data_IF_379170768238
#
_entry.id   IF_379170768238
#
_cell.length_a   1.000
_cell.length_b   1.000
_cell.length_c   1.000
_cell.angle_alpha   90.00
_cell.angle_beta   90.00
_cell.angle_gamma   90.00
#
_symmetry.space_group_name_H-M   'P 1'
#
loop_
_entity.id
_entity.type
_entity.pdbx_description
1 polymer ?
#
# COMPACT_ATOMS: atom_id res chain seq x y z
N UNK A 1 -35.98 -2.86 9.88
CA UNK A 1 -35.13 -3.17 9.66
C UNK A 1 -33.96 -2.55 9.51
N UNK A 2 -33.30 -2.65 9.97
CA UNK A 2 -32.65 -1.97 9.48
C UNK A 2 -31.52 -2.87 9.91
N UNK A 3 -31.45 -3.73 9.50
CA UNK A 3 -30.52 -4.86 9.01
C UNK A 3 -28.94 -4.20 8.38
N UNK A 4 -29.29 -3.66 7.87
CA UNK A 4 -28.66 -3.16 6.96
C UNK A 4 -27.37 -2.73 7.90
N UNK A 5 -27.36 -2.71 9.36
CA UNK A 5 -26.42 -1.74 10.14
C UNK A 5 -25.40 -2.47 9.98
N UNK A 6 -25.47 -4.29 10.24
CA UNK A 6 -24.59 -4.50 10.69
C UNK A 6 -24.05 -5.25 9.41
N UNK A 7 -24.17 -4.98 8.47
CA UNK A 7 -23.21 -5.43 7.32
C UNK A 7 -21.93 -4.09 6.96
N UNK A 8 -22.53 -3.04 7.10
CA UNK A 8 -21.28 -1.74 7.09
C UNK A 8 -20.40 -2.09 7.33
N UNK A 9 -21.02 -2.52 8.70
CA UNK A 9 -20.35 -1.99 9.95
C UNK A 9 -18.80 -3.78 9.77
N UNK A 10 -19.29 -4.65 9.23
CA UNK A 10 -17.92 -5.64 9.30
C UNK A 10 -17.57 -5.08 7.75
N UNK A 11 -17.56 -4.18 7.00
CA UNK A 11 -17.50 -4.09 5.64
C UNK A 11 -16.39 -3.14 5.99
N UNK A 12 -16.14 -2.26 7.03
CA UNK A 12 -15.27 -1.41 7.79
C UNK A 12 -14.28 -1.92 8.26
N UNK A 13 -14.04 -3.18 8.44
CA UNK A 13 -12.83 -3.73 9.83
C UNK A 13 -11.99 -3.96 8.37
N UNK A 14 -12.24 -4.08 7.16
CA UNK A 14 -11.03 -4.46 6.24
C UNK A 14 -11.04 -2.58 5.20
N UNK A 15 -9.80 -2.19 5.48
CA UNK A 15 -9.43 -1.15 5.14
C UNK A 15 -8.94 -1.87 3.66
N UNK A 16 -9.13 -1.56 2.79
CA UNK A 16 -7.86 -1.29 1.42
C UNK A 16 -6.78 -1.00 1.54
N UNK A 17 -5.77 -1.67 1.06
CA UNK A 17 -4.25 -1.10 1.18
C UNK A 17 -3.74 -1.96 2.25
N UNK A 18 -1.93 -1.64 1.98
CA UNK A 18 -1.25 -2.75 2.59
C UNK A 18 -0.24 -1.23 3.65
N UNK A 19 -0.28 -1.42 5.04
CA UNK A 19 0.08 -0.97 5.97
C UNK A 19 1.80 -0.50 5.91
N UNK A 20 2.43 0.10 5.83
CA UNK A 20 4.09 -0.16 5.86
C UNK A 20 4.28 0.26 7.28
N UNK A 21 5.29 -0.31 7.40
CA UNK A 21 5.55 -0.80 9.45
C UNK A 21 7.20 0.04 9.03
N UNK A 22 7.96 0.03 8.42
CA UNK A 22 9.46 0.10 7.85
C UNK A 22 9.75 0.71 7.25
N UNK A 23 10.38 1.58 6.73
CA UNK A 23 11.20 2.01 5.63
C UNK A 23 12.54 1.74 5.61
N UNK A 24 13.93 1.23 5.04
CA UNK A 24 14.63 1.21 5.38
C UNK A 24 15.54 2.67 4.85
N UNK A 25 16.92 2.44 5.50
CA UNK A 25 17.42 3.54 5.30
C UNK A 25 18.21 3.25 3.58
N UNK A 26 18.29 4.73 3.29
CA UNK A 26 18.99 4.70 1.65
C UNK A 26 18.31 3.99 0.78
N UNK A 27 16.46 3.43 1.07
CA UNK A 27 16.16 2.58 -0.06
C UNK A 27 15.32 3.66 -0.57
N UNK A 28 14.66 2.41 -2.16
CA UNK A 28 14.06 3.37 -2.99
C UNK A 28 13.20 4.03 -2.29
N UNK A 29 12.50 3.50 -1.21
CA UNK A 29 11.10 3.64 -0.54
C UNK A 29 11.42 4.90 0.45
N UNK A 30 12.36 5.09 0.93
CA UNK A 30 13.20 6.52 1.83
C UNK A 30 13.24 7.99 0.34
N UNK A 31 13.70 7.62 -0.53
CA UNK A 31 13.69 8.11 -1.51
C UNK A 31 12.51 8.82 -2.00
N UNK A 32 11.54 7.66 -1.98
CA UNK A 32 9.76 8.15 -2.33
C UNK A 32 9.17 9.30 -1.19
N UNK A 33 10.15 9.14 -0.17
CA UNK A 33 9.11 9.81 0.96
C UNK A 33 8.38 9.19 1.42
N UNK A 34 8.31 7.62 1.18
CA UNK A 34 7.42 6.90 2.16
C UNK A 34 7.51 6.70 3.65
N UNK A 35 6.66 6.64 4.34
CA UNK A 35 6.76 6.72 6.22
C UNK A 35 5.97 5.60 6.57
N UNK A 36 6.27 5.07 7.55
CA UNK A 36 6.09 3.98 8.73
C UNK A 36 4.16 4.54 8.81
N UNK A 37 3.61 3.96 8.71
CA UNK A 37 2.18 3.89 8.79
C UNK A 37 1.13 4.64 7.72
N UNK A 38 1.72 5.00 6.52
CA UNK A 38 2.19 5.61 5.27
C UNK A 38 0.90 3.71 4.53
N UNK A 39 -0.13 4.15 3.80
CA UNK A 39 -1.03 2.83 3.15
C UNK A 39 -0.64 3.10 1.83
N UNK A 40 0.14 2.00 1.52
CA UNK A 40 -0.43 2.18 -0.30
C UNK A 40 -1.51 1.60 -0.44
N UNK A 41 -3.15 2.14 -1.38
CA UNK A 41 -3.86 1.93 -1.66
C UNK A 41 -4.02 1.18 -2.96
N UNK A 42 -3.54 2.18 -4.21
CA UNK A 42 -3.34 1.45 -5.53
C UNK A 42 -1.99 0.82 -6.62
N UNK A 43 -1.50 0.45 -7.03
CA UNK A 43 -0.54 0.23 -7.35
C UNK A 43 -0.68 0.03 -9.26
N UNK A 44 -0.38 1.51 -10.15
CA UNK A 44 -0.59 1.31 -11.66
C UNK A 44 -2.24 1.68 -11.85
N UNK A 45 -2.85 2.22 -10.94
CA UNK A 45 -4.47 2.06 -10.79
C UNK A 45 -5.21 1.12 -10.47
N UNK A 46 -4.46 0.17 -10.04
CA UNK A 46 -5.53 -0.91 -9.33
C UNK A 46 -5.31 -1.11 -8.16
N UNK A 47 -6.80 -1.51 -7.47
CA UNK A 47 -6.86 -1.18 -6.10
C UNK A 47 -5.69 -2.62 -5.36
N UNK A 48 -5.13 -2.69 -3.86
CA UNK A 48 -4.37 -3.49 -3.71
C UNK A 48 -5.14 -3.84 -2.16
N UNK A 49 -5.73 -5.11 -2.35
CA UNK A 49 -6.01 -5.46 -1.08
C UNK A 49 -5.11 -5.88 0.32
N UNK A 50 -4.38 -6.41 -0.18
CA UNK A 50 -3.15 -7.53 1.34
C UNK A 50 -1.85 -6.74 0.15
N UNK A 51 -1.27 -7.79 1.32
CA UNK A 51 0.19 -8.06 0.54
C UNK A 51 0.36 -8.83 -0.26
N UNK A 52 -0.14 -9.86 -0.69
CA UNK A 52 0.25 -10.66 -1.96
C UNK A 52 -0.46 -9.55 -2.94
N UNK A 53 -1.61 -8.97 -2.83
CA UNK A 53 -2.10 -8.26 -4.45
C UNK A 53 -0.87 -7.44 -4.70
N UNK A 54 -0.47 -7.11 -3.41
CA UNK A 54 0.81 -5.80 -3.98
C UNK A 54 1.96 -6.22 -4.19
N UNK A 55 2.73 -7.33 -4.02
CA UNK A 55 3.45 -8.12 -4.81
C UNK A 55 3.46 -8.93 -5.91
N UNK A 56 1.78 -9.15 -6.37
CA UNK A 56 1.55 -9.82 -7.57
C UNK A 56 1.75 -8.28 -8.78
N UNK A 57 1.24 -7.04 -8.19
CA UNK A 57 1.03 -6.02 -9.14
C UNK A 57 2.59 -5.23 -9.13
N UNK A 58 3.51 -5.28 -8.24
CA UNK A 58 4.56 -4.94 -8.48
C UNK A 58 5.67 -5.92 -9.37
N UNK A 59 5.57 -7.27 -9.21
CA UNK A 59 6.28 -7.69 -9.81
C UNK A 59 6.74 -7.88 -11.41
N UNK A 60 7.84 -8.08 -11.55
CA UNK A 60 8.64 -7.26 -12.40
C UNK A 60 8.47 -6.13 -13.42
N UNK A 61 7.38 -5.32 -12.91
CA UNK A 61 7.36 -3.83 -12.76
C UNK A 61 8.39 -3.25 -12.93
N UNK A 62 8.72 -2.39 -13.77
CA UNK A 62 9.59 -1.35 -13.66
C UNK A 62 9.25 0.17 -13.83
N UNK A 63 8.16 0.44 -14.19
CA UNK A 63 7.41 1.72 -14.16
C UNK A 63 5.93 1.92 -13.20
N UNK A 64 6.25 2.45 -12.06
CA UNK A 64 5.16 1.90 -11.14
C UNK A 64 4.36 3.38 -10.60
N UNK A 65 3.19 2.93 -10.20
CA UNK A 65 2.67 4.59 -9.96
C UNK A 65 1.65 4.14 -8.63
N UNK A 66 2.28 4.35 -7.36
CA UNK A 66 1.27 4.43 -5.93
C UNK A 66 0.52 5.21 -5.67
N UNK A 67 -0.62 4.75 -5.21
CA UNK A 67 -1.46 6.05 -4.83
C UNK A 67 -1.31 5.56 -2.91
N UNK A 68 -0.85 6.34 -2.18
CA UNK A 68 -0.70 5.95 -1.26
C UNK A 68 -1.19 7.08 0.07
N UNK A 69 -2.04 6.63 0.78
CA UNK A 69 -2.92 7.51 2.02
C UNK A 69 -1.85 7.78 2.88
N UNK A 70 -1.65 8.72 3.61
CA UNK A 70 -0.98 9.20 4.40
C UNK A 70 -1.59 9.33 5.70
N UNK A 71 -0.89 9.28 6.94
CA UNK A 71 -1.64 9.59 8.09
C UNK A 71 -2.72 10.72 8.45
N UNK A 72 -1.92 11.63 7.59
CA UNK A 72 -2.89 12.88 7.86
C UNK A 72 -4.25 13.10 7.06
N UNK A 73 -4.67 11.56 6.16
CA UNK A 73 -5.90 11.93 5.30
C UNK A 73 -5.29 12.35 4.07
N UNK A 74 -4.28 12.26 3.88
CA UNK A 74 -4.10 13.01 2.45
C UNK A 74 -3.94 11.83 1.24
N UNK A 75 -4.07 11.85 0.42
CA UNK A 75 -3.96 10.83 -0.75
C UNK A 75 -2.89 11.48 -1.63
N UNK A 76 -1.65 10.29 -1.79
CA UNK A 76 -0.42 11.37 -2.70
C UNK A 76 -0.06 10.11 -3.69
N UNK A 77 0.05 11.03 -5.04
CA UNK A 77 0.46 9.59 -5.88
C UNK A 77 1.53 9.95 -6.85
N UNK A 78 2.24 8.77 -6.48
CA UNK A 78 4.32 8.31 -6.50
C UNK A 78 4.56 7.88 -7.38
N UNK A 79 4.57 8.92 -8.54
CA UNK A 79 5.11 7.89 -10.23
C UNK A 79 6.75 8.13 -9.87
N UNK A 80 7.40 6.68 -10.32
CA UNK A 80 8.84 6.66 -10.20
C UNK A 80 9.17 5.19 -11.12
N UNK A 81 10.22 5.01 -11.52
CA UNK A 81 11.13 3.90 -12.09
C UNK A 81 11.87 3.18 -11.31
N UNK A 82 12.09 1.78 -11.47
CA UNK A 82 12.91 1.13 -10.99
C UNK A 82 13.58 -0.03 -11.67
N UNK A 83 14.48 -0.99 -11.26
CA UNK A 83 15.13 -1.61 -11.58
C UNK A 83 14.44 -2.92 -11.30
N UNK A 84 14.00 -4.11 -12.08
CA UNK A 84 12.75 -5.01 -11.76
C UNK A 84 13.93 -5.79 -10.62
N UNK A 85 14.57 -5.67 -10.60
CA UNK A 85 15.30 -6.60 -9.47
C UNK A 85 15.30 -6.01 -8.16
N UNK A 86 15.17 -4.35 -8.51
CA UNK A 86 15.52 -3.61 -7.41
C UNK A 86 14.41 -3.74 -6.10
N UNK A 87 14.98 -4.19 -4.84
CA UNK A 87 13.31 -4.22 -3.73
C UNK A 87 13.12 -2.26 -3.19
N UNK A 88 12.01 -2.22 -3.15
CA UNK A 88 11.35 -1.40 -2.69
C UNK A 88 12.25 -0.79 -1.11
N UNK A 89 12.53 -1.55 -0.02
CA UNK A 89 12.83 -1.67 0.55
C UNK A 89 11.63 -0.93 2.32
N UNK A 90 10.58 -1.91 1.71
CA UNK A 90 9.22 -1.81 2.69
C UNK A 90 9.16 -3.37 3.86
N UNK A 91 8.60 -2.83 4.61
CA UNK A 91 8.46 -3.94 5.49
C UNK A 91 6.49 -3.63 5.45
N UNK A 92 6.12 -4.50 5.68
CA UNK A 92 4.34 -4.18 5.69
C UNK A 92 3.59 -5.04 7.09
N UNK A 93 2.57 -4.48 7.51
CA UNK A 93 1.89 -5.02 8.48
C UNK A 93 1.27 -6.36 7.67
N UNK A 94 1.37 -7.25 8.40
CA UNK A 94 0.71 -8.79 8.14
C UNK A 94 0.11 -8.85 9.22
N UNK A 95 -1.55 -9.45 8.07
CA UNK A 95 -2.55 -10.12 9.27
C UNK A 95 -2.47 -11.33 9.02
N UNK A 96 -2.49 -12.36 10.17
CA UNK A 96 -2.40 -13.83 10.04
C UNK A 96 -3.47 -14.11 10.34
N UNK A 97 -4.32 -14.47 9.84
CA UNK A 97 -5.54 -15.30 9.60
C UNK A 97 -5.64 -16.23 10.60
#
# INVERSE_FOLDING_TARGET
MYEFAVTPAVTQLRRPGVIITEVAPDSLAEELELQPNDRIVKVNGRPVRDYLDFRFQTAGETELVFQVKKTNGETHEIEFDRDESEDFGLMFEQIVP
#
